data_IF_638997233681
#
_entry.id   IF_638997233681
#
_cell.length_a   1.000
_cell.length_b   1.000
_cell.length_c   1.000
_cell.angle_alpha   90.00
_cell.angle_beta   90.00
_cell.angle_gamma   90.00
#
_symmetry.space_group_name_H-M   'P 1'
#
loop_
_entity.id
_entity.type
_entity.pdbx_description
1 polymer ?
#
# COMPACT_ATOMS: atom_id res chain seq x y z
N UNK A 1 -15.78 29.30 13.34
CA UNK A 1 -15.70 27.78 13.44
C UNK A 1 -16.56 27.08 13.11
N UNK A 2 -16.02 25.79 12.06
CA UNK A 2 -16.95 24.99 11.92
C UNK A 2 -16.92 23.91 13.46
N UNK A 3 -18.17 23.35 13.64
CA UNK A 3 -18.34 22.82 14.58
C UNK A 3 -17.79 21.45 14.83
N UNK A 4 -17.68 21.34 13.20
CA UNK A 4 -16.62 19.42 13.05
C UNK A 4 -15.44 19.70 13.41
N UNK A 5 -15.15 18.60 14.64
CA UNK A 5 -13.70 18.36 14.61
C UNK A 5 -12.77 17.69 13.31
N UNK A 6 -11.59 19.29 12.78
CA UNK A 6 -11.22 18.71 11.95
C UNK A 6 -10.34 17.31 11.53
N UNK A 7 -9.65 16.62 12.69
CA UNK A 7 -9.24 15.35 12.42
C UNK A 7 -10.53 14.20 12.37
N UNK A 8 -11.55 14.39 12.63
CA UNK A 8 -12.56 13.31 12.52
C UNK A 8 -13.33 13.68 10.97
N UNK A 9 -13.47 15.01 10.90
CA UNK A 9 -13.49 15.40 9.31
C UNK A 9 -12.48 14.66 8.64
N UNK A 10 -11.52 14.15 8.46
CA UNK A 10 -9.94 14.18 7.52
C UNK A 10 -9.71 12.63 7.80
N UNK A 11 -10.23 12.08 8.50
CA UNK A 11 -10.20 10.62 8.61
C UNK A 11 -11.65 10.02 8.00
N UNK A 12 -12.53 10.54 8.13
CA UNK A 12 -13.82 10.36 7.16
C UNK A 12 -13.26 10.51 5.88
N UNK A 13 -13.29 11.48 5.69
CA UNK A 13 -12.49 11.62 4.06
C UNK A 13 -11.95 10.31 3.59
N UNK A 14 -11.08 10.10 4.64
CA UNK A 14 -9.93 8.97 4.15
C UNK A 14 -10.63 7.52 3.87
N UNK A 15 -12.05 7.31 3.96
CA UNK A 15 -12.64 6.40 4.14
C UNK A 15 -12.29 6.46 2.37
N UNK A 16 -12.52 7.00 1.53
CA UNK A 16 -12.67 6.79 0.32
C UNK A 16 -11.32 6.52 -0.15
N UNK A 17 -11.06 5.17 -0.80
CA UNK A 17 -9.80 4.96 -1.65
C UNK A 17 -9.48 5.70 -2.74
N UNK A 18 -8.32 6.39 -3.09
CA UNK A 18 -7.61 6.93 -4.12
C UNK A 18 -6.17 6.27 -4.48
N UNK A 19 -6.30 6.85 -5.73
CA UNK A 19 -4.72 6.54 -6.84
C UNK A 19 -3.79 7.48 -5.12
N UNK A 20 -2.62 7.42 -6.05
CA UNK A 20 -1.65 8.38 -5.37
C UNK A 20 -0.90 9.42 -6.71
N UNK A 21 -0.98 10.51 -6.86
CA UNK A 21 -0.26 11.35 -7.89
C UNK A 21 0.54 12.48 -7.02
N UNK A 22 1.89 12.54 -8.36
CA UNK A 22 2.73 13.51 -8.11
C UNK A 22 1.97 14.77 -9.01
N UNK A 23 2.04 16.07 -8.63
CA UNK A 23 1.44 16.93 -9.33
C UNK A 23 2.72 18.18 -9.51
N UNK A 24 3.41 18.18 -10.65
CA UNK A 24 4.54 19.04 -10.89
C UNK A 24 4.32 20.62 -11.68
N UNK A 25 4.78 21.28 -12.06
CA UNK A 25 4.98 22.72 -12.56
C UNK A 25 6.24 23.55 -12.51
N UNK A 26 6.48 24.06 -13.64
CA UNK A 26 7.35 25.25 -13.22
C UNK A 26 7.25 26.33 -12.53
N UNK A 27 7.88 26.94 -12.08
CA UNK A 27 8.35 28.44 -11.84
C UNK A 27 7.85 29.44 -13.17
N UNK A 28 7.89 30.69 -12.11
CA UNK A 28 8.53 31.48 -13.64
C UNK A 28 9.80 31.96 -13.80
N UNK A 29 10.91 31.71 -12.73
CA UNK A 29 12.05 31.50 -12.70
C UNK A 29 12.83 29.99 -13.86
N UNK A 30 11.67 29.01 -13.74
CA UNK A 30 12.11 28.03 -14.34
C UNK A 30 12.71 26.63 -13.34
N UNK A 31 12.20 27.34 -11.94
CA UNK A 31 12.43 25.85 -11.07
C UNK A 31 11.00 25.05 -10.88
N UNK A 32 12.18 23.73 -10.96
CA UNK A 32 10.96 22.38 -10.86
C UNK A 32 10.20 22.61 -9.45
N UNK A 33 8.63 22.26 -9.96
CA UNK A 33 7.51 22.22 -8.38
C UNK A 33 7.20 20.97 -8.41
N UNK A 34 6.59 20.43 -7.24
CA UNK A 34 6.10 19.58 -7.04
C UNK A 34 5.21 19.04 -5.92
N UNK A 35 4.28 18.65 -5.69
CA UNK A 35 3.51 18.08 -4.49
C UNK A 35 3.33 16.97 -4.51
N UNK A 36 2.64 15.70 -3.63
CA UNK A 36 2.13 14.60 -3.93
C UNK A 36 0.62 14.89 -3.25
N UNK A 37 -0.18 14.74 -4.40
CA UNK A 37 -1.93 14.51 -4.15
C UNK A 37 -2.42 13.25 -4.44
N UNK A 38 -3.66 13.28 -3.52
CA UNK A 38 -4.77 12.06 -3.63
C UNK A 38 -5.75 12.79 -4.04
N UNK A 39 -6.02 13.75 -4.56
CA UNK A 39 -7.07 14.93 -4.81
C UNK A 39 -7.65 14.77 -6.12
N UNK A 40 -6.93 13.93 -7.18
CA UNK A 40 -7.08 13.54 -8.35
C UNK A 40 -8.41 13.05 -9.04
N UNK A 41 -9.31 13.26 -9.86
CA UNK A 41 -10.21 12.87 -10.42
C UNK A 41 -10.18 13.50 -12.00
N UNK A 42 -10.98 12.43 -12.93
CA UNK A 42 -11.26 12.65 -14.11
C UNK A 42 -12.51 13.40 -14.14
N UNK A 43 -12.80 14.14 -14.90
CA UNK A 43 -13.62 14.89 -15.39
C UNK A 43 -14.53 14.86 -16.38
N UNK A 44 -13.95 15.22 -17.51
CA UNK A 44 -14.79 15.07 -18.82
C UNK A 44 -13.50 14.49 -20.30
N UNK A 45 -14.12 13.86 -20.79
CA UNK A 45 -13.50 13.40 -22.01
C UNK A 45 -13.75 14.34 -23.18
N UNK A 46 -14.48 15.26 -23.51
CA UNK A 46 -14.82 15.95 -24.20
C UNK A 46 -15.45 17.35 -23.97
N UNK A 47 -14.44 18.37 -23.78
CA UNK A 47 -13.16 18.21 -23.73
C UNK A 47 -12.41 17.34 -22.46
N UNK A 48 -11.46 17.03 -23.03
CA UNK A 48 -10.35 15.68 -22.05
C UNK A 48 -9.99 16.88 -20.92
N UNK A 49 -10.75 16.54 -19.83
CA UNK A 49 -10.87 18.03 -18.54
C UNK A 49 -10.30 16.92 -16.81
N UNK A 50 -9.57 16.79 -16.30
CA UNK A 50 -8.84 16.47 -15.04
C UNK A 50 -8.84 17.60 -13.92
N UNK A 51 -9.33 17.23 -12.75
CA UNK A 51 -8.90 18.05 -11.38
C UNK A 51 -8.15 17.14 -10.70
N UNK A 52 -7.32 18.59 -9.61
CA UNK A 52 -6.57 18.30 -8.88
C UNK A 52 -6.53 19.59 -7.51
N UNK A 53 -6.15 19.08 -6.57
CA UNK A 53 -6.90 20.15 -4.94
C UNK A 53 -5.85 20.40 -4.77
N UNK A 54 -4.47 21.85 -4.85
CA UNK A 54 -3.73 22.56 -4.14
C UNK A 54 -4.10 22.79 -2.98
N UNK A 55 -3.24 22.56 -1.66
CA UNK A 55 -3.80 22.92 -0.58
C UNK A 55 -2.84 24.46 -0.45
N UNK A 56 -3.79 25.90 -0.12
CA UNK A 56 -2.60 27.07 0.29
C UNK A 56 -1.80 26.68 1.25
N UNK A 57 -1.70 25.72 1.73
CA UNK A 57 -0.45 26.03 3.30
C UNK A 57 1.06 25.34 2.15
N UNK A 58 0.75 25.04 1.35
CA UNK A 58 2.07 24.26 0.10
C UNK A 58 2.98 25.91 -0.27
N UNK A 59 4.20 25.60 0.07
CA UNK A 59 5.10 26.72 0.08
C UNK A 59 4.69 27.14 -1.77
N UNK A 60 4.46 25.82 -2.39
CA UNK A 60 4.77 25.68 -4.08
C UNK A 60 2.92 26.35 -4.44
N UNK A 61 2.07 26.63 -3.42
CA UNK A 61 0.95 27.37 -3.67
C UNK A 61 0.63 28.44 -4.91
N UNK A 62 1.56 29.52 -4.77
CA UNK A 62 1.76 30.59 -5.49
C UNK A 62 1.69 30.36 -6.78
N UNK A 63 2.35 29.50 -7.07
CA UNK A 63 2.76 28.66 -8.29
C UNK A 63 2.06 27.95 -8.93
N UNK A 64 1.47 27.16 -8.00
CA UNK A 64 0.19 26.26 -8.74
C UNK A 64 -1.12 26.93 -9.03
N UNK A 65 -1.36 27.59 -8.10
CA UNK A 65 -2.76 28.63 -8.46
C UNK A 65 -2.40 30.06 -9.59
N UNK A 66 -1.31 29.81 -10.09
CA UNK A 66 -1.12 30.81 -11.06
C UNK A 66 -0.58 30.09 -12.36
N UNK A 67 -0.08 28.47 -12.49
CA UNK A 67 0.56 27.93 -13.00
C UNK A 67 -0.56 27.91 -14.69
N UNK A 68 0.31 28.20 -15.43
CA UNK A 68 -0.37 27.84 -17.29
C UNK A 68 -0.30 26.40 -17.65
N UNK A 69 0.43 25.35 -17.04
CA UNK A 69 0.91 24.43 -17.97
C UNK A 69 0.85 23.14 -16.40
N UNK A 70 0.75 22.67 -15.98
CA UNK A 70 1.28 21.16 -15.11
C UNK A 70 1.16 19.77 -15.39
N UNK A 71 1.92 19.01 -15.16
CA UNK A 71 1.84 17.53 -15.20
C UNK A 71 0.88 17.25 -13.79
N UNK A 72 0.79 15.80 -14.35
CA UNK A 72 0.26 14.59 -13.71
C UNK A 72 0.75 13.55 -13.53
N UNK A 73 1.74 12.66 -12.95
CA UNK A 73 2.13 11.16 -12.94
C UNK A 73 1.11 10.66 -11.83
N UNK A 74 0.44 9.72 -12.70
CA UNK A 74 -0.07 8.58 -11.38
C UNK A 74 0.98 7.46 -10.94
N UNK A 75 1.12 7.53 -9.60
CA UNK A 75 2.15 6.79 -9.28
C UNK A 75 2.09 5.38 -9.12
N UNK A 76 2.98 4.26 -9.50
CA UNK A 76 2.83 3.03 -9.74
C UNK A 76 3.47 2.23 -8.03
N UNK A 77 3.26 1.51 -7.85
CA UNK A 77 2.89 0.12 -6.77
C UNK A 77 5.09 0.19 -6.55
N UNK A 78 5.70 0.33 -5.56
CA UNK A 78 6.58 0.61 -5.33
C UNK A 78 7.31 2.21 -5.23
N UNK A 79 6.09 2.36 -5.38
CA UNK A 79 6.59 4.53 -5.34
C UNK A 79 6.43 5.06 -4.13
N UNK A 80 6.10 4.51 -2.81
CA UNK A 80 5.98 5.06 -1.79
C UNK A 80 6.98 5.90 -1.51
N UNK A 81 7.89 6.15 -1.50
CA UNK A 81 9.10 7.05 -1.33
C UNK A 81 8.96 7.87 -2.46
N UNK A 82 8.66 8.21 -3.24
CA UNK A 82 8.25 9.25 -4.31
C UNK A 82 7.44 10.35 -3.82
N UNK A 83 5.84 9.47 -3.72
CA UNK A 83 4.70 10.12 -2.91
C UNK A 83 5.49 10.76 -1.21
N UNK A 84 6.49 10.01 -0.54
CA UNK A 84 6.68 10.31 0.58
C UNK A 84 7.52 12.18 0.66
N UNK A 85 8.58 11.68 -0.73
CA UNK A 85 9.11 12.97 -1.07
C UNK A 85 8.59 13.96 -1.62
N UNK A 86 7.78 13.85 -1.99
CA UNK A 86 6.72 15.09 -2.65
C UNK A 86 5.80 15.22 -1.88
N UNK A 87 5.51 14.43 -0.44
CA UNK A 87 4.76 15.04 0.21
C UNK A 87 5.40 15.81 1.41
N UNK A 88 6.10 15.34 2.14
CA UNK A 88 6.75 15.82 3.18
C UNK A 88 8.38 16.43 3.21
N UNK A 89 9.62 16.21 1.72
CA UNK A 89 11.21 16.65 2.14
C UNK A 89 11.06 18.05 1.98
N UNK A 90 12.19 18.70 2.89
CA UNK A 90 12.00 19.92 2.65
C UNK A 90 13.66 20.12 1.85
N UNK A 91 13.68 19.86 0.57
CA UNK A 91 15.23 20.22 -0.03
C UNK A 91 14.56 19.79 -1.35
N UNK A 92 15.58 19.37 -2.27
CA UNK A 92 15.08 19.24 -3.81
C UNK A 92 14.76 18.07 -3.54
N UNK A 93 13.49 17.56 -4.40
CA UNK A 93 12.68 16.39 -4.11
C UNK A 93 13.08 16.06 -5.29
N UNK A 94 13.52 16.67 -6.93
CA UNK A 94 13.76 16.22 -8.46
C UNK A 94 15.02 15.73 -8.30
N UNK A 95 16.17 16.05 -7.35
CA UNK A 95 17.40 15.44 -7.17
C UNK A 95 17.46 14.17 -6.34
N UNK A 96 16.15 13.38 -6.10
CA UNK A 96 16.10 12.50 -5.15
C UNK A 96 14.85 11.55 -6.39
N UNK A 97 14.49 11.87 -7.50
CA UNK A 97 13.17 10.98 -7.88
C UNK A 97 13.58 11.34 -9.55
N UNK A 98 13.78 10.21 -10.18
CA UNK A 98 13.97 10.31 -11.61
C UNK A 98 12.75 10.68 -12.22
N UNK A 99 12.79 11.60 -13.47
CA UNK A 99 11.70 12.58 -14.04
C UNK A 99 12.69 12.60 -14.91
N UNK A 100 11.32 12.38 -16.31
CA UNK A 100 11.56 13.38 -17.71
C UNK A 100 11.35 14.81 -17.77
N UNK A 101 11.19 15.00 -18.97
CA UNK A 101 10.44 16.13 -19.23
C UNK A 101 9.35 16.31 -20.15
N UNK A 102 8.47 17.36 -20.09
CA UNK A 102 7.30 16.93 -21.05
C UNK A 102 7.93 17.99 -22.21
N UNK A 103 6.62 17.87 -23.29
CA UNK A 103 7.45 19.23 -24.10
C UNK A 103 7.42 21.01 -23.71
N UNK A 104 7.08 20.57 -22.68
CA UNK A 104 7.03 22.09 -22.21
C UNK A 104 8.55 22.01 -20.92
N UNK A 105 9.04 21.07 -20.62
CA UNK A 105 10.02 21.13 -19.73
C UNK A 105 9.11 20.80 -18.69
N UNK A 106 8.39 20.70 -18.51
CA UNK A 106 7.69 20.41 -16.83
C UNK A 106 7.64 18.88 -16.67
N UNK A 107 8.54 18.49 -15.31
CA UNK A 107 8.79 17.25 -14.77
C UNK A 107 7.78 16.38 -15.07
N UNK A 108 8.15 15.40 -15.60
CA UNK A 108 7.68 13.43 -15.32
C UNK A 108 7.64 12.58 -14.66
N UNK A 109 7.24 12.02 -13.62
CA UNK A 109 7.84 11.22 -12.53
C UNK A 109 7.87 9.69 -13.26
N UNK A 110 9.19 9.65 -13.56
CA UNK A 110 10.01 8.28 -14.26
C UNK A 110 8.89 6.82 -13.84
N UNK A 111 8.58 5.65 -14.28
CA UNK A 111 7.80 4.66 -13.62
C UNK A 111 6.49 4.75 -13.16
N UNK A 112 5.92 5.89 -13.49
CA UNK A 112 4.30 6.17 -13.05
C UNK A 112 3.69 5.51 -14.05
N UNK A 113 2.14 4.82 -13.58
CA UNK A 113 1.97 4.17 -14.56
C UNK A 113 0.67 4.65 -15.58
N UNK A 114 0.37 6.18 -15.31
CA UNK A 114 -0.11 7.25 -16.00
C UNK A 114 0.58 8.46 -15.42
N UNK A 115 0.54 9.77 -17.02
CA UNK A 115 1.31 10.42 -16.91
C UNK A 115 0.36 11.40 -17.97
N UNK A 116 -0.14 12.15 -17.35
CA UNK A 116 -0.69 13.63 -18.15
C UNK A 116 -0.29 14.89 -18.23
N UNK A 117 -0.13 15.68 -19.41
CA UNK A 117 0.73 16.97 -19.71
C UNK A 117 -0.79 17.72 -19.83
N UNK A 118 -0.78 18.94 -18.99
CA UNK A 118 -2.46 19.67 -18.87
C UNK A 118 -1.78 20.81 -19.41
N UNK A 119 -2.69 21.72 -20.02
CA UNK A 119 -2.74 23.27 -19.76
C UNK A 119 -3.80 23.29 -18.35
N UNK A 120 -3.51 24.49 -18.03
CA UNK A 120 -4.70 25.16 -16.80
C UNK A 120 -6.00 25.41 -17.79
N UNK A 121 -7.16 25.40 -17.25
CA UNK A 121 -8.17 25.41 -17.87
C UNK A 121 -8.79 26.34 -17.07
N UNK A 122 -9.20 26.05 -15.63
CA UNK A 122 -9.89 27.02 -14.47
C UNK A 122 -8.95 26.86 -13.48
N UNK A 123 -9.07 27.72 -12.51
CA UNK A 123 -8.40 27.85 -10.89
C UNK A 123 -10.12 28.23 -10.03
N UNK A 124 -10.12 27.94 -9.01
CA UNK A 124 -11.57 27.76 -8.42
C UNK A 124 -10.99 27.55 -6.90
N UNK A 125 -11.52 29.43 -6.43
CA UNK A 125 -11.28 29.06 -5.06
C UNK A 125 -11.96 28.00 -4.43
N UNK A 126 -11.35 27.77 -3.12
CA UNK A 126 -12.13 25.98 -2.80
C UNK A 126 -12.21 25.88 -0.70
N UNK A 127 -12.14 27.11 -0.54
CA UNK A 127 -11.82 26.75 1.18
C UNK A 127 -10.60 26.99 1.68
N UNK A 128 -9.76 26.24 1.67
CA UNK A 128 -8.51 25.94 2.26
C UNK A 128 -7.42 25.35 1.22
N UNK A 129 -8.11 24.65 0.12
CA UNK A 129 -7.65 24.75 -1.42
C UNK A 129 -8.33 25.43 -2.21
N UNK A 130 -7.26 25.30 -3.89
CA UNK A 130 -7.86 25.66 -4.74
C UNK A 130 -8.22 24.34 -5.49
N UNK A 131 -9.37 24.44 -6.72
CA UNK A 131 -9.69 23.30 -7.47
C UNK A 131 -9.06 23.44 -8.94
N UNK A 132 -7.88 23.06 -9.21
CA UNK A 132 -7.23 23.01 -10.28
C UNK A 132 -7.78 22.57 -11.00
N UNK A 133 -8.27 23.08 -12.52
CA UNK A 133 -8.77 21.99 -13.54
C UNK A 133 -7.65 22.41 -14.68
N UNK A 134 -7.37 20.97 -15.09
CA UNK A 134 -6.40 20.79 -16.48
C UNK A 134 -7.07 20.32 -17.65
N UNK A 135 -6.92 20.93 -18.84
CA UNK A 135 -7.06 20.38 -19.88
C UNK A 135 -5.84 19.43 -20.20
N UNK A 136 -6.11 18.54 -20.93
CA UNK A 136 -5.06 17.14 -21.07
C UNK A 136 -4.97 17.55 -22.51
N UNK A 137 -4.10 18.03 -22.81
CA UNK A 137 -3.08 18.12 -24.05
C UNK A 137 -2.17 16.62 -24.39
N UNK A 138 -1.30 16.14 -23.75
CA UNK A 138 -0.96 14.75 -24.49
C UNK A 138 -1.14 14.12 -22.94
N UNK A 139 -1.06 12.32 -22.90
CA UNK A 139 -1.00 11.28 -21.85
C UNK A 139 -0.40 10.21 -22.50
N UNK A 140 0.34 9.30 -21.50
CA UNK A 140 0.49 8.17 -21.58
C UNK A 140 0.25 6.71 -20.66
N UNK A 141 0.32 6.05 -20.65
CA UNK A 141 -0.22 5.13 -19.59
C UNK A 141 0.77 3.64 -19.94
N UNK A 142 0.51 2.81 -18.62
CA UNK A 142 1.11 1.15 -19.08
C UNK A 142 0.18 0.45 -18.19
N UNK A 143 0.33 -0.86 -17.89
CA UNK A 143 -0.41 -2.00 -17.08
C UNK A 143 0.41 -2.19 -16.04
N UNK A 144 1.01 -1.84 -15.15
CA UNK A 144 1.69 -1.83 -14.09
C UNK A 144 0.27 -1.18 -13.43
N UNK A 145 0.48 -2.14 -11.88
CA UNK A 145 -0.37 -1.67 -10.66
C UNK A 145 -0.27 -0.11 -10.18
N UNK A 146 -1.04 0.45 -9.64
CA UNK A 146 -1.21 1.93 -9.29
C UNK A 146 -0.87 1.51 -7.52
N UNK A 147 -0.37 2.48 -6.96
CA UNK A 147 -0.07 3.09 -5.81
C UNK A 147 -1.60 3.56 -5.29
N UNK A 148 -2.21 2.75 -4.02
CA UNK A 148 -3.40 3.08 -3.85
C UNK A 148 -3.13 3.72 -2.23
N UNK A 149 -4.01 4.72 -1.76
CA UNK A 149 -4.03 5.50 -0.62
C UNK A 149 -5.54 5.13 0.22
N UNK A 150 -5.71 4.43 1.04
CA UNK A 150 -7.17 4.60 2.24
C UNK A 150 -6.83 4.99 3.47
N UNK A 151 -7.36 4.97 4.31
CA UNK A 151 -7.20 5.26 5.84
C UNK A 151 -6.40 5.81 6.10
N UNK A 152 -5.80 7.12 5.38
CA UNK A 152 -3.85 7.41 5.57
C UNK A 152 -2.76 6.26 5.49
N UNK A 153 -3.14 5.21 4.41
CA UNK A 153 -2.26 3.99 4.26
C UNK A 153 -1.99 3.97 3.11
N UNK A 154 -0.81 4.03 2.21
CA UNK A 154 -0.52 3.42 1.11
C UNK A 154 -1.09 1.20 0.89
N UNK A 155 -1.53 1.35 0.14
CA UNK A 155 -1.73 -0.37 -0.57
C UNK A 155 -1.36 -0.34 -1.54
N UNK A 156 -1.52 -1.59 -2.09
CA UNK A 156 -1.02 -1.84 -3.24
C UNK A 156 -2.64 -3.04 -3.95
N UNK A 157 -2.75 -2.76 -5.40
CA UNK A 157 -3.64 -3.64 -6.26
C UNK A 157 -3.22 -4.62 -6.58
N UNK A 158 -2.07 -5.04 -6.99
CA UNK A 158 -0.92 -6.00 -7.25
C UNK A 158 -1.03 -7.17 -7.09
N UNK A 159 -0.99 -6.88 -5.81
CA UNK A 159 -1.44 -7.96 -4.56
C UNK A 159 -2.98 -8.65 -4.72
N UNK A 160 -3.91 -7.86 -5.25
CA UNK A 160 -5.25 -8.82 -6.39
C UNK A 160 -4.92 -8.84 -7.32
N UNK A 161 -3.81 -8.52 -8.29
CA UNK A 161 -3.53 -8.73 -9.47
C UNK A 161 -2.58 -10.23 -10.13
N UNK A 162 -1.46 -10.08 -9.59
CA UNK A 162 -0.62 -11.48 -9.40
C UNK A 162 -1.54 -12.62 -9.04
N UNK A 163 -2.90 -12.08 -8.13
CA UNK A 163 -4.20 -13.38 -8.04
C UNK A 163 -4.74 -13.64 -9.54
N UNK A 164 -4.44 -12.88 -10.77
CA UNK A 164 -5.52 -12.71 -11.93
C UNK A 164 -5.32 -13.59 -12.93
N UNK A 165 -3.32 -14.08 -12.88
CA UNK A 165 -3.42 -14.77 -14.05
C UNK A 165 -3.28 -16.40 -13.64
N UNK A 166 -4.39 -16.85 -14.35
CA UNK A 166 -4.50 -18.33 -14.38
C UNK A 166 -3.13 -19.20 -14.30
N UNK A 167 -2.24 -19.47 -13.71
CA UNK A 167 -0.96 -20.13 -13.26
C UNK A 167 -2.27 -21.26 -12.37
N UNK A 168 -1.87 -22.89 -12.88
CA UNK A 168 -2.84 -23.59 -12.32
C UNK A 168 -1.84 -23.53 -10.81
N UNK A 169 -1.22 -23.08 -10.28
CA UNK A 169 -0.33 -23.04 -8.95
C UNK A 169 -1.71 -22.72 -7.63
N UNK A 170 -1.46 -23.61 -6.63
CA UNK A 170 -2.42 -23.62 -5.74
C UNK A 170 -2.42 -22.00 -4.78
N UNK A 171 -3.20 -21.97 -4.21
CA UNK A 171 -3.27 -20.83 -2.78
C UNK A 171 -3.44 -21.73 -1.53
N UNK A 172 -1.96 -20.64 -0.78
CA UNK A 172 -2.27 -21.40 0.54
C UNK A 172 -2.07 -19.97 1.36
N UNK A 173 -3.21 -20.37 1.84
CA UNK A 173 -3.55 -19.14 3.50
C UNK A 173 -3.63 -19.52 4.63
N UNK A 174 -2.95 -18.76 4.92
CA UNK A 174 -2.27 -19.28 6.63
C UNK A 174 -2.53 -18.02 7.77
N UNK A 175 -2.48 -18.39 8.64
CA UNK A 175 -2.60 -16.89 9.95
C UNK A 175 -1.52 -17.53 11.08
N UNK A 176 -0.81 -16.19 11.28
CA UNK A 176 -0.03 -16.06 12.44
C UNK A 176 -1.28 -15.92 13.85
N UNK A 177 -1.01 -16.54 14.55
CA UNK A 177 -2.22 -16.27 15.53
C UNK A 177 -1.87 -16.42 16.98
N UNK A 178 -1.80 -14.66 17.58
CA UNK A 178 -1.27 -14.18 18.95
C UNK A 178 -2.84 -14.69 19.70
N UNK A 179 -1.81 -15.37 20.91
CA UNK A 179 -2.81 -15.20 22.27
C UNK A 179 -1.69 -14.98 23.59
N UNK A 180 -2.13 -14.19 24.34
CA UNK A 180 -1.26 -13.42 25.34
C UNK A 180 0.90 -13.65 25.03
N UNK A 181 1.19 -13.15 23.77
CA UNK A 181 2.76 -13.25 23.97
C UNK A 181 2.88 -14.87 23.32
N UNK A 182 2.01 -15.65 23.26
CA UNK A 182 2.24 -16.68 22.46
C UNK A 182 1.31 -17.07 20.80
N UNK A 183 2.43 -17.58 19.82
CA UNK A 183 1.81 -17.85 18.81
C UNK A 183 1.95 -19.43 18.28
N UNK A 184 0.53 -19.57 17.67
CA UNK A 184 -0.22 -20.75 17.64
C UNK A 184 0.53 -21.56 16.04
N UNK A 185 1.11 -22.86 16.21
CA UNK A 185 2.37 -23.42 15.47
C UNK A 185 1.65 -25.19 15.51
N UNK A 186 1.34 -25.15 13.94
CA UNK A 186 1.19 -26.71 13.58
C UNK A 186 2.38 -27.74 13.71
N UNK A 187 2.55 -28.64 14.38
CA UNK A 187 4.04 -29.32 14.15
C UNK A 187 3.49 -30.38 13.13
N UNK A 188 4.49 -30.00 12.10
CA UNK A 188 4.49 -31.38 10.79
C UNK A 188 5.81 -31.82 10.71
N UNK A 189 5.75 -33.43 9.81
CA UNK A 189 6.82 -33.77 10.04
C UNK A 189 8.67 -33.15 9.35
N UNK A 190 7.85 -31.86 8.49
CA UNK A 190 8.95 -31.02 7.98
C UNK A 190 9.33 -29.88 8.85
N UNK A 191 8.95 -29.74 10.11
CA UNK A 191 8.90 -28.54 11.54
C UNK A 191 7.58 -28.02 11.01
N UNK A 192 7.59 -26.82 12.15
CA UNK A 192 6.84 -25.65 12.91
C UNK A 192 6.50 -24.96 11.08
N UNK A 193 4.98 -24.77 11.45
CA UNK A 193 4.40 -23.58 10.72
C UNK A 193 3.19 -23.15 11.38
N UNK A 194 2.95 -22.13 10.87
CA UNK A 194 1.49 -21.70 11.15
C UNK A 194 0.13 -22.54 10.71
N UNK A 195 -0.99 -22.11 11.17
CA UNK A 195 -2.09 -22.99 10.45
C UNK A 195 -2.31 -22.17 9.42
N UNK A 196 -2.79 -23.61 8.30
CA UNK A 196 -2.87 -22.43 7.37
C UNK A 196 -4.15 -24.06 6.17
N UNK A 197 -4.47 -23.36 5.18
CA UNK A 197 -5.27 -24.13 4.27
C UNK A 197 -4.79 -23.39 3.14
N UNK A 198 -5.18 -25.05 1.87
CA UNK A 198 -4.82 -25.04 0.27
C UNK A 198 -5.79 -25.21 -0.32
N UNK A 199 -6.28 -23.70 -1.15
CA UNK A 199 -7.25 -23.66 -1.82
C UNK A 199 -6.98 -23.53 -3.67
N UNK A 200 -7.92 -24.06 -4.13
CA UNK A 200 -7.93 -23.68 -5.68
C UNK A 200 -8.01 -22.19 -6.29
N UNK A 201 -9.40 -21.68 -5.48
CA UNK A 201 -10.01 -20.46 -5.29
C UNK A 201 -9.72 -19.34 -4.73
N UNK A 202 -9.59 -17.93 -5.23
CA UNK A 202 -9.14 -16.92 -4.24
C UNK A 202 -10.03 -16.44 -3.71
N UNK A 203 -11.28 -16.41 -4.17
CA UNK A 203 -12.70 -15.41 -3.83
C UNK A 203 -12.70 -15.29 -2.18
N UNK A 204 -12.75 -16.41 -1.49
CA UNK A 204 -12.91 -16.95 -0.50
C UNK A 204 -11.91 -17.47 0.73
N UNK A 205 -10.52 -16.98 0.27
CA UNK A 205 -9.65 -17.08 1.45
C UNK A 205 -9.86 -16.94 2.65
N UNK A 206 -9.98 -15.93 3.17
CA UNK A 206 -10.16 -15.23 4.30
C UNK A 206 -11.34 -16.30 4.80
N UNK A 207 -12.24 -16.34 4.24
CA UNK A 207 -13.33 -17.11 5.25
C UNK A 207 -13.58 -18.42 4.93
N UNK A 208 -12.52 -18.83 4.29
CA UNK A 208 -12.19 -20.90 4.11
C UNK A 208 -11.18 -20.72 5.58
N UNK A 209 -10.52 -19.95 5.33
CA UNK A 209 -9.44 -19.64 6.70
C UNK A 209 -9.99 -19.68 8.06
N UNK A 210 -10.94 -18.53 7.85
CA UNK A 210 -11.67 -18.72 9.07
C UNK A 210 -12.53 -19.95 9.63
N UNK A 211 -13.50 -20.22 8.82
CA UNK A 211 -13.88 -21.76 8.90
C UNK A 211 -12.83 -22.88 9.27
N UNK A 212 -11.75 -22.95 8.57
CA UNK A 212 -10.77 -23.84 8.84
C UNK A 212 -10.59 -24.03 10.71
N UNK A 213 -9.89 -22.63 10.71
CA UNK A 213 -9.79 -22.21 12.27
C UNK A 213 -10.95 -22.66 12.90
N UNK A 214 -12.14 -22.19 12.87
CA UNK A 214 -12.93 -22.73 13.90
C UNK A 214 -13.33 -23.77 13.55
N UNK A 215 -13.57 -24.79 12.84
CA UNK A 215 -13.42 -26.60 12.70
C UNK A 215 -12.39 -27.10 13.70
N UNK A 216 -10.94 -26.30 13.53
CA UNK A 216 -10.12 -26.73 14.79
C UNK A 216 -10.25 -26.19 16.04
N UNK A 217 -11.48 -25.63 16.49
CA UNK A 217 -12.10 -25.01 17.65
C UNK A 217 -10.71 -23.73 18.25
N UNK A 218 -10.35 -22.96 16.78
CA UNK A 218 -10.18 -21.40 17.42
C UNK A 218 -11.03 -20.42 16.66
N UNK A 219 -11.43 -19.54 17.62
CA UNK A 219 -12.25 -18.71 17.13
C UNK A 219 -11.40 -17.16 17.25
N UNK A 220 -10.30 -16.96 15.81
CA UNK A 220 -9.49 -16.08 15.29
C UNK A 220 -10.24 -15.19 14.82
N UNK A 221 -9.63 -13.90 15.15
CA UNK A 221 -9.86 -12.44 14.47
C UNK A 221 -8.75 -12.23 13.41
N UNK A 222 -9.24 -12.51 12.47
CA UNK A 222 -8.11 -12.43 11.38
C UNK A 222 -8.04 -10.65 10.73
N UNK A 223 -6.43 -10.43 11.15
CA UNK A 223 -6.35 -8.77 11.19
C UNK A 223 -5.54 -8.39 9.63
N UNK A 224 -4.72 -7.61 9.56
CA UNK A 224 -4.25 -7.36 8.12
C UNK A 224 -3.01 -8.50 7.50
N UNK A 225 -2.86 -8.54 6.03
CA UNK A 225 -2.00 -9.51 5.84
C UNK A 225 -0.59 -8.78 6.45
N UNK A 226 -0.35 -10.04 6.70
CA UNK A 226 1.58 -9.55 7.03
C UNK A 226 2.98 -10.16 6.22
N UNK A 227 2.48 -11.02 5.56
CA UNK A 227 3.40 -11.59 4.50
C UNK A 227 2.73 -12.28 3.32
N UNK A 228 3.34 -12.02 1.91
CA UNK A 228 2.54 -12.55 0.87
C UNK A 228 4.07 -12.45 0.08
N UNK A 229 4.06 -14.11 -0.37
CA UNK A 229 5.10 -14.81 -1.53
C UNK A 229 4.20 -15.76 -2.25
N UNK A 230 5.63 -16.14 -3.33
CA UNK A 230 5.56 -16.91 -4.60
C UNK A 230 6.33 -18.00 -4.03
N UNK A 231 6.56 -19.19 -4.40
CA UNK A 231 6.86 -20.64 -4.73
C UNK A 231 6.93 -20.71 -5.88
N UNK A 232 7.66 -21.79 -6.53
CA UNK A 232 7.06 -22.76 -8.01
C UNK A 232 6.00 -23.25 -8.00
N UNK A 233 5.73 -23.39 -6.59
CA UNK A 233 3.70 -24.65 -6.51
C UNK A 233 3.12 -23.73 -6.57
N UNK A 234 2.72 -22.66 -5.77
CA UNK A 234 1.92 -22.22 -4.80
C UNK A 234 2.06 -20.74 -3.99
N UNK A 235 1.30 -19.71 -4.51
CA UNK A 235 0.87 -18.59 -3.87
C UNK A 235 0.97 -18.73 -2.60
N UNK A 236 1.07 -17.58 -1.36
CA UNK A 236 1.42 -18.23 -0.07
C UNK A 236 0.88 -16.78 0.76
N UNK A 237 -0.63 -16.30 1.81
CA UNK A 237 -0.91 -15.52 1.79
C UNK A 237 -0.87 -15.71 3.34
N UNK A 238 -0.05 -15.23 4.17
CA UNK A 238 -0.32 -15.33 5.73
C UNK A 238 -0.84 -14.09 6.38
N UNK A 239 -1.73 -13.95 7.56
CA UNK A 239 -2.57 -12.86 8.07
C UNK A 239 -2.08 -13.07 9.75
N UNK A 240 -2.37 -11.65 10.07
CA UNK A 240 -2.09 -11.95 11.18
C UNK A 240 -3.31 -11.84 12.19
N UNK A 241 -3.61 -12.51 13.31
CA UNK A 241 -4.67 -12.66 13.55
C UNK A 241 -4.43 -12.73 15.26
N UNK A 242 -5.63 -12.93 16.06
CA UNK A 242 -5.24 -12.86 17.61
C UNK A 242 -6.68 -14.08 17.47
N UNK A 243 -6.73 -14.70 18.63
CA UNK A 243 -7.80 -15.78 19.34
C UNK A 243 -7.78 -15.08 20.83
N UNK A 244 -9.20 -15.33 21.31
CA UNK A 244 -9.65 -14.65 22.70
C UNK A 244 -9.22 -15.82 23.49
N UNK A 245 -9.25 -17.19 23.08
CA UNK A 245 -8.86 -18.59 23.64
C UNK A 245 -8.03 -19.47 22.67
N UNK A 246 -7.08 -20.50 22.99
CA UNK A 246 -6.65 -21.35 22.34
C UNK A 246 -7.36 -22.50 22.50
N UNK A 247 -6.98 -23.41 21.24
CA UNK A 247 -8.01 -24.92 21.51
C UNK A 247 -6.86 -26.02 22.64
N UNK A 248 -7.62 -26.53 23.85
CA UNK A 248 -7.47 -26.93 24.63
C UNK A 248 -6.99 -28.36 23.90
N UNK A 249 -7.12 -29.31 22.98
CA UNK A 249 -6.60 -29.99 22.53
C UNK A 249 -6.31 -29.95 20.87
N UNK A 250 -5.17 -30.70 20.27
CA UNK A 250 -5.05 -30.44 18.84
C UNK A 250 -3.69 -30.96 18.81
N UNK A 251 -3.25 -30.72 17.14
CA UNK A 251 -1.84 -30.76 17.00
C UNK A 251 -1.26 -29.23 16.74
N UNK A 252 -2.06 -28.52 17.69
CA UNK A 252 -1.38 -27.24 17.33
C UNK A 252 -1.17 -26.71 18.72
N UNK A 253 0.40 -26.46 18.59
CA UNK A 253 0.89 -26.32 19.92
C UNK A 253 1.20 -24.47 20.49
N UNK A 254 0.96 -23.68 21.30
CA UNK A 254 1.51 -22.24 21.46
C UNK A 254 2.88 -22.46 22.16
N UNK A 255 3.59 -21.36 21.43
CA UNK A 255 4.68 -21.11 21.40
C UNK A 255 4.99 -19.57 21.88
N UNK A 256 5.74 -19.00 22.86
CA UNK A 256 6.02 -17.80 23.29
C UNK A 256 6.63 -17.26 22.62
N UNK A 257 6.65 -16.13 22.12
CA UNK A 257 7.61 -15.25 20.92
C UNK A 257 9.00 -15.48 20.72
N UNK A 258 9.18 -15.44 22.25
CA UNK A 258 10.81 -15.22 22.59
C UNK A 258 11.60 -16.50 22.20
N UNK A 259 10.95 -17.61 21.84
CA UNK A 259 11.16 -19.24 21.56
C UNK A 259 11.34 -19.20 20.29
N UNK A 260 10.40 -18.46 19.76
CA UNK A 260 10.17 -18.65 17.90
C UNK A 260 11.50 -18.72 17.67
N UNK A 261 12.74 -18.39 17.52
CA UNK A 261 13.60 -18.25 16.69
C UNK A 261 14.62 -19.62 16.85
N UNK A 262 14.43 -20.45 17.69
CA UNK A 262 14.99 -21.51 18.25
C UNK A 262 13.94 -22.79 17.43
N UNK A 263 13.17 -22.37 17.12
CA UNK A 263 12.16 -23.59 16.22
C UNK A 263 13.15 -23.71 15.11
N UNK A 264 12.50 -25.18 13.98
CA UNK A 264 12.67 -24.89 13.20
C UNK A 264 11.62 -25.49 12.32
N UNK A 265 11.39 -24.63 11.25
CA UNK A 265 10.28 -24.59 10.45
C UNK A 265 10.23 -25.20 9.18
N UNK A 266 8.91 -25.47 8.80
CA UNK A 266 8.77 -26.39 7.30
C UNK A 266 9.17 -26.32 6.20
N UNK A 267 9.60 -25.02 5.90
CA UNK A 267 10.25 -24.00 4.62
C UNK A 267 11.11 -23.00 5.48
N UNK A 268 12.34 -22.97 4.47
CA UNK A 268 12.86 -21.49 4.28
C UNK A 268 11.88 -20.25 4.57
N UNK A 269 11.21 -19.87 3.44
CA UNK A 269 10.40 -18.79 3.83
C UNK A 269 9.63 -18.61 5.32
N UNK A 270 8.72 -19.57 5.51
CA UNK A 270 8.47 -19.86 6.93
C UNK A 270 9.13 -19.53 8.36
N UNK A 271 10.41 -20.02 8.00
CA UNK A 271 11.63 -19.40 8.81
C UNK A 271 11.47 -18.26 9.04
N UNK A 272 11.92 -17.75 7.89
CA UNK A 272 12.23 -15.92 7.67
C UNK A 272 11.01 -15.32 8.06
N UNK A 273 9.94 -15.74 8.01
CA UNK A 273 8.65 -14.37 8.20
C UNK A 273 8.19 -14.86 9.27
N UNK A 274 8.44 -15.89 10.49
CA UNK A 274 8.20 -16.07 11.49
C UNK A 274 9.27 -15.64 12.69
N UNK A 275 11.11 -15.98 11.76
CA UNK A 275 12.02 -15.20 12.54
C UNK A 275 11.72 -13.02 12.78
N UNK A 276 10.91 -12.83 11.73
CA UNK A 276 10.61 -11.46 11.27
C UNK A 276 9.43 -10.79 12.32
N UNK A 277 8.58 -12.13 12.81
CA UNK A 277 7.51 -11.49 13.13
C UNK A 277 7.99 -11.40 14.61
N UNK A 278 8.76 -12.63 15.33
CA UNK A 278 9.03 -12.46 16.44
C UNK A 278 10.05 -11.20 16.95
N UNK A 279 11.30 -10.54 15.84
CA UNK A 279 11.35 -9.31 15.87
C UNK A 279 10.85 -8.48 16.19
N UNK A 280 9.75 -8.13 15.08
CA UNK A 280 8.58 -7.13 15.39
C UNK A 280 7.97 -6.77 16.31
N UNK A 281 7.35 -8.35 17.07
CA UNK A 281 6.27 -8.54 18.22
C UNK A 281 7.11 -7.57 19.77
N UNK A 282 8.33 -7.41 19.47
CA UNK A 282 8.99 -6.65 20.48
C UNK A 282 8.58 -5.33 20.71
N UNK A 283 8.45 -4.75 19.48
CA UNK A 283 8.06 -3.48 19.13
C UNK A 283 7.21 -3.05 18.66
N UNK A 284 5.94 -4.13 18.57
CA UNK A 284 4.74 -4.09 17.96
C UNK A 284 4.40 -3.43 16.99
N UNK A 285 5.01 -3.53 16.12
CA UNK A 285 5.78 -2.61 15.28
C UNK A 285 6.00 -3.52 13.72
N UNK A 286 4.65 -3.81 13.14
CA UNK A 286 4.87 -5.17 12.10
C UNK A 286 5.29 -4.70 10.63
N UNK A 287 5.95 -5.36 9.97
CA UNK A 287 5.49 -5.09 8.61
C UNK A 287 5.25 -5.79 6.93
N UNK A 288 4.24 -5.68 6.90
CA UNK A 288 4.01 -6.61 5.33
C UNK A 288 5.13 -6.90 4.53
N UNK A 289 5.33 -7.98 4.46
CA UNK A 289 6.37 -8.91 3.40
C UNK A 289 5.98 -9.13 2.42
N UNK A 290 6.43 -8.78 1.34
CA UNK A 290 6.00 -9.01 -0.19
C UNK A 290 7.79 -9.72 -1.11
N UNK A 291 7.18 -10.58 -1.68
CA UNK A 291 8.32 -11.47 -2.72
C UNK A 291 7.78 -12.31 -3.02
N UNK A 292 9.11 -13.27 -3.20
CA UNK A 292 9.40 -14.63 -3.67
C UNK A 292 9.78 -15.55 -2.24
N UNK A 293 9.73 -16.78 -2.45
CA UNK A 293 10.38 -18.01 -1.81
C UNK A 293 11.73 -17.11 -1.12
N UNK A 294 12.59 -16.49 -1.71
CA UNK A 294 14.22 -16.34 -1.84
C UNK A 294 14.43 -14.89 -1.91
N UNK A 295 13.58 -14.15 -2.27
CA UNK A 295 14.02 -12.27 -2.59
C UNK A 295 12.47 -11.61 -2.23
N UNK A 296 12.70 -10.42 -1.11
CA UNK A 296 11.31 -9.86 -1.09
C UNK A 296 12.10 -8.42 -0.19
N UNK A 297 10.58 -7.77 -0.45
CA UNK A 297 10.26 -6.44 0.47
C UNK A 297 9.54 -6.20 1.41
N UNK A 298 10.31 -5.63 2.37
CA UNK A 298 9.26 -5.02 4.02
C UNK A 298 9.38 -3.96 3.95
N UNK A 299 7.44 -3.92 4.22
CA UNK A 299 7.14 -2.54 4.46
C UNK A 299 6.65 -2.41 5.96
N UNK A 300 7.14 -1.18 6.58
CA UNK A 300 6.69 -1.09 8.00
C UNK A 300 5.18 -0.62 7.86
N UNK A 301 4.79 -0.70 8.81
CA UNK A 301 3.36 -0.53 9.70
C UNK A 301 3.32 1.02 10.32
N UNK A 302 4.55 1.09 10.48
CA UNK A 302 4.84 1.95 11.61
C UNK A 302 6.04 2.66 11.35
N UNK A 303 6.14 3.24 9.71
CA UNK A 303 6.40 5.19 9.39
C UNK A 303 5.13 5.90 9.69
N UNK A 304 4.52 5.71 10.76
CA UNK A 304 3.60 6.68 11.70
C UNK A 304 2.90 7.25 12.56
N UNK A 305 4.17 8.90 12.57
CA UNK A 305 3.85 9.91 13.60
C UNK A 305 3.61 10.73 12.60
#
# INVERSE_FOLDING_TARGET
MTELDPRDLRRAFGKFMTGVTVVTTRSASGMALGFTANSFTSVSLDPPLLIVCPGKNLSSYGEFSTCTHFTVSVLAEGQEDVSNTFAGFKGDRFAKTDHDLDAREIPLINGAVATFSCRTHQVIEAGDHCVLIGQVETYSHNDRPALGYANGQYFSLGLERGALEPTGRRIVCGAIIEHEGRVLLEKTDAGFRPPQVTLSDRRQLRDSLRQDLHDRGIDARLGVVYSVYDDATAHHVYILGNAPELPKHGKLEAVAIEDLAALTYSTAPITTMISRFALESRTRDFSLYLGSAQQGDVHSFSERT
#
